data_IF_494648069648
#
_entry.id   IF_494648069648
#
_cell.length_a   1.000
_cell.length_b   1.000
_cell.length_c   1.000
_cell.angle_alpha   90.00
_cell.angle_beta   90.00
_cell.angle_gamma   90.00
#
_symmetry.space_group_name_H-M   'P 1'
#
loop_
_entity.id
_entity.type
_entity.pdbx_description
1 polymer ?
#
# COMPACT_ATOMS: atom_id res chain seq x y z
N UNK A 1 12.07 -3.39 -14.11
CA UNK A 1 12.01 -2.67 -12.98
C UNK A 1 10.48 -1.95 -13.44
N UNK A 2 9.62 -2.20 -11.48
CA UNK A 2 8.13 -1.61 -11.37
C UNK A 2 8.51 0.08 -11.60
N UNK A 3 8.17 0.78 -12.45
CA UNK A 3 8.61 2.26 -11.88
C UNK A 3 6.93 2.74 -11.34
N UNK A 4 6.84 3.13 -9.58
CA UNK A 4 5.81 3.57 -9.37
C UNK A 4 5.46 5.46 -9.13
N UNK A 5 5.03 6.21 -10.07
CA UNK A 5 5.78 7.93 -10.04
C UNK A 5 5.42 8.16 -8.82
N UNK A 6 4.45 7.62 -7.91
CA UNK A 6 4.02 7.71 -6.46
C UNK A 6 5.21 8.02 -5.90
N UNK A 7 6.25 7.48 -5.83
CA UNK A 7 7.63 7.48 -5.14
C UNK A 7 8.90 7.47 -5.74
N UNK A 8 8.71 8.32 -7.09
CA UNK A 8 10.19 8.37 -8.12
C UNK A 8 11.13 9.07 -7.40
N UNK A 9 11.05 10.07 -6.24
CA UNK A 9 12.28 10.37 -5.66
C UNK A 9 12.60 9.45 -4.76
N UNK A 10 12.06 8.53 -4.21
CA UNK A 10 12.63 7.38 -3.47
C UNK A 10 13.61 6.35 -3.83
N UNK A 11 14.62 5.85 -3.20
CA UNK A 11 15.83 5.51 -3.29
C UNK A 11 14.98 3.71 -3.64
N UNK A 12 14.63 3.36 -4.95
CA UNK A 12 14.41 2.21 -4.93
C UNK A 12 15.89 1.11 -5.06
N UNK A 13 14.96 -0.47 -4.37
CA UNK A 13 16.33 -1.10 -4.25
C UNK A 13 15.73 -2.65 -5.20
N UNK A 14 16.91 -2.99 -5.38
CA UNK A 14 16.56 -4.39 -6.25
C UNK A 14 16.45 -5.13 -5.73
N UNK A 15 15.87 -6.37 -5.33
CA UNK A 15 15.25 -7.32 -4.47
C UNK A 15 15.34 -8.64 -5.82
N UNK A 16 15.95 -9.39 -5.55
CA UNK A 16 16.00 -10.46 -6.25
C UNK A 16 15.19 -11.94 -5.94
N UNK A 17 15.11 -11.79 -4.32
CA UNK A 17 13.65 -12.55 -4.55
C UNK A 17 12.27 -12.34 -4.53
N UNK A 18 12.65 -10.91 -4.07
CA UNK A 18 10.57 -10.46 -4.04
C UNK A 18 11.15 -9.65 -5.79
N UNK A 19 10.74 -10.47 -7.12
CA UNK A 19 11.39 -9.69 -8.13
C UNK A 19 9.83 -9.10 -8.87
N UNK A 20 8.90 -9.45 -8.27
CA UNK A 20 7.20 -9.05 -8.86
C UNK A 20 6.83 -7.97 -7.91
N UNK A 21 7.74 -7.42 -6.61
CA UNK A 21 7.86 -6.58 -6.00
C UNK A 21 8.11 -5.30 -6.10
N UNK A 22 7.82 -3.96 -5.64
CA UNK A 22 8.70 -2.99 -6.01
C UNK A 22 9.27 -2.44 -4.17
N UNK A 23 10.42 -2.61 -4.49
CA UNK A 23 11.25 -2.20 -2.57
C UNK A 23 11.58 -0.95 -2.88
N UNK A 24 11.05 -0.12 -1.95
CA UNK A 24 11.41 1.36 -1.69
C UNK A 24 12.64 1.66 -0.20
N UNK A 25 13.53 2.48 -0.14
CA UNK A 25 14.02 2.71 1.22
C UNK A 25 13.77 4.11 0.97
N UNK A 26 13.42 4.94 2.60
CA UNK A 26 13.20 6.30 2.66
C UNK A 26 14.78 6.71 3.09
N UNK A 27 14.87 8.29 3.35
CA UNK A 27 16.03 8.75 3.75
C UNK A 27 16.52 8.16 5.36
N UNK A 28 15.38 7.93 6.02
CA UNK A 28 15.64 7.75 7.80
C UNK A 28 16.04 6.24 7.91
N UNK A 29 15.83 5.59 6.83
CA UNK A 29 16.37 3.99 6.35
C UNK A 29 15.27 2.99 6.61
N UNK A 30 14.15 3.66 6.47
CA UNK A 30 12.97 2.86 6.57
C UNK A 30 12.82 2.11 5.20
N UNK A 31 11.68 1.20 4.99
CA UNK A 31 11.49 0.57 3.84
C UNK A 31 10.31 0.10 3.76
N UNK A 32 10.05 -0.17 2.46
CA UNK A 32 8.65 -0.86 2.31
C UNK A 32 8.43 -1.47 0.63
N UNK A 33 8.01 -2.29 0.72
CA UNK A 33 7.64 -3.09 -0.37
C UNK A 33 5.79 -3.24 -0.91
N UNK A 34 6.06 -2.77 -2.19
CA UNK A 34 4.27 -2.65 -3.00
C UNK A 34 4.64 -3.72 -3.43
N UNK A 35 3.05 -4.41 -3.52
CA UNK A 35 2.70 -5.88 -4.46
C UNK A 35 1.75 -4.76 -5.53
N UNK A 36 2.47 -5.59 -6.39
CA UNK A 36 1.05 -5.54 -7.68
C UNK A 36 -0.09 -4.96 -7.40
N UNK A 37 -1.07 -5.57 -6.40
CA UNK A 37 -2.23 -6.18 -6.33
C UNK A 37 -2.87 -4.88 -5.50
N UNK A 38 -1.56 -4.69 -4.59
CA UNK A 38 -2.15 -3.04 -3.74
C UNK A 38 -1.83 -1.89 -4.34
N UNK A 39 -1.08 -1.84 -5.52
CA UNK A 39 -0.68 -1.04 -6.31
C UNK A 39 -2.03 -0.63 -7.41
N UNK A 40 -2.66 -1.38 -7.54
CA UNK A 40 -4.29 -1.80 -8.33
C UNK A 40 -4.83 -0.71 -7.30
N UNK A 41 -5.20 -1.13 -6.46
CA UNK A 41 -6.46 -0.44 -5.36
C UNK A 41 -5.62 0.54 -5.08
N UNK A 42 -4.34 0.82 -5.22
CA UNK A 42 -3.86 2.69 -4.80
C UNK A 42 -4.79 3.25 -6.15
N UNK A 43 -4.29 2.80 -7.08
CA UNK A 43 -4.46 3.65 -8.25
C UNK A 43 -6.31 3.44 -8.49
N UNK A 44 -7.14 2.57 -8.26
CA UNK A 44 -8.34 3.46 -7.89
C UNK A 44 -8.62 4.19 -7.07
N UNK A 45 -8.27 4.78 -6.42
CA UNK A 45 -8.73 5.46 -5.45
C UNK A 45 -8.18 6.86 -6.07
N UNK A 46 -6.96 6.61 -6.64
CA UNK A 46 -6.95 7.58 -7.25
C UNK A 46 -7.27 8.66 -9.11
N UNK A 47 -7.94 7.37 -9.48
CA UNK A 47 -9.25 7.70 -9.89
C UNK A 47 -10.16 7.86 -9.72
N UNK A 48 -10.61 8.03 -8.30
CA UNK A 48 -12.19 7.41 -8.15
C UNK A 48 -12.51 8.57 -6.75
N UNK A 49 -11.47 9.01 -6.17
CA UNK A 49 -10.77 10.07 -4.98
C UNK A 49 -9.78 10.81 -4.89
N UNK A 50 -9.53 11.44 -6.59
CA UNK A 50 -8.33 12.23 -6.91
C UNK A 50 -8.03 13.31 -5.45
N UNK A 51 -8.65 13.56 -5.08
CA UNK A 51 -9.33 14.67 -3.87
C UNK A 51 -8.32 14.40 -2.58
N UNK A 52 -8.46 12.93 -2.30
CA UNK A 52 -7.81 12.78 -0.86
C UNK A 52 -7.04 11.65 -1.25
N UNK A 53 -6.33 11.38 -2.27
CA UNK A 53 -5.33 10.38 -2.84
C UNK A 53 -4.15 10.74 -2.37
N UNK A 54 -3.68 12.10 -1.40
CA UNK A 54 -2.46 12.51 -1.23
C UNK A 54 -2.83 11.88 0.78
N UNK A 55 -3.71 11.69 0.89
CA UNK A 55 -4.35 11.32 2.67
C UNK A 55 -3.39 10.01 2.51
N UNK A 56 -3.97 8.87 1.67
CA UNK A 56 -3.54 7.58 1.13
C UNK A 56 -2.05 7.30 1.74
N UNK A 57 -1.80 8.49 0.90
CA UNK A 57 0.39 8.68 0.58
C UNK A 57 0.76 8.58 1.89
N UNK A 58 0.51 9.72 2.46
CA UNK A 58 0.55 10.40 4.01
C UNK A 58 0.44 8.93 4.61
N UNK A 59 -1.00 8.39 5.06
CA UNK A 59 -0.75 7.21 5.67
C UNK A 59 0.03 6.02 5.46
N UNK A 60 0.51 6.04 4.26
CA UNK A 60 1.66 4.83 3.85
C UNK A 60 2.92 5.48 4.57
N UNK A 61 3.00 6.45 4.53
CA UNK A 61 4.35 7.01 4.59
C UNK A 61 3.94 6.95 6.45
N UNK A 62 2.96 7.13 7.85
CA UNK A 62 2.96 7.08 8.42
C UNK A 62 3.47 5.59 9.33
N UNK A 63 2.85 4.57 8.31
CA UNK A 63 2.84 3.31 8.87
C UNK A 63 4.04 3.05 8.28
N UNK A 64 4.69 3.15 7.63
CA UNK A 64 6.51 3.08 7.25
C UNK A 64 7.34 3.29 8.53
N UNK A 65 7.00 4.52 8.73
CA UNK A 65 7.53 5.33 9.99
C UNK A 65 7.49 4.50 11.24
N UNK A 66 6.06 4.01 11.28
CA UNK A 66 6.47 3.25 12.70
C UNK A 66 6.53 1.84 12.59
N UNK A 67 6.73 1.23 11.62
CA UNK A 67 6.66 -0.04 11.70
C UNK A 67 8.04 -0.72 11.55
N UNK A 68 8.84 0.42 10.45
CA UNK A 68 10.79 0.04 9.78
C UNK A 68 10.36 -0.37 8.58
N UNK A 69 9.64 -1.14 8.29
CA UNK A 69 9.52 -2.36 7.11
C UNK A 69 8.18 -2.82 6.93
N UNK A 70 7.60 -2.26 5.73
CA UNK A 70 5.74 -2.57 5.52
C UNK A 70 5.79 -3.79 4.02
N UNK A 71 5.35 -4.38 3.89
CA UNK A 71 4.58 -4.92 2.38
C UNK A 71 2.81 -4.44 2.42
N UNK A 72 3.19 -3.72 1.51
CA UNK A 72 1.81 -2.92 1.01
C UNK A 72 1.07 -4.12 0.19
N UNK A 73 0.42 -4.91 0.53
CA UNK A 73 -0.02 -6.29 0.23
C UNK A 73 -1.39 -6.67 -0.93
N UNK A 74 -1.59 -7.03 -1.69
CA UNK A 74 -3.68 -7.41 -1.46
C UNK A 74 -4.09 -8.05 -0.52
N UNK A 75 -3.52 -9.29 -0.12
CA UNK A 75 -4.03 -9.71 1.33
C UNK A 75 -2.87 -9.97 2.25
N UNK A 76 -3.10 -9.65 3.22
CA UNK A 76 -2.18 -10.20 4.52
C UNK A 76 -2.29 -11.70 5.06
N UNK A 77 -3.02 -12.33 4.63
CA UNK A 77 -2.86 -13.69 5.20
C UNK A 77 -2.03 -14.58 4.46
N UNK A 78 -2.04 -14.11 2.76
CA UNK A 78 -1.37 -14.83 1.63
C UNK A 78 0.09 -13.45 0.76
N UNK A 79 0.38 -12.62 1.41
CA UNK A 79 1.09 -11.91 0.74
C UNK A 79 2.01 -12.27 -0.40
N UNK A 80 2.48 -12.06 -1.47
CA UNK A 80 3.27 -12.85 -2.31
C UNK A 80 4.83 -12.04 -2.08
N UNK A 81 5.21 -11.39 -1.79
CA UNK A 81 6.48 -10.36 -0.80
C UNK A 81 6.71 -11.22 0.23
N UNK A 82 7.90 -12.47 -0.09
CA UNK A 82 8.87 -13.04 0.88
C UNK A 82 9.47 -12.02 1.67
N UNK A 83 9.06 -11.77 3.16
CA UNK A 83 10.07 -11.57 4.17
C UNK A 83 10.34 -12.69 4.91
N UNK A 84 11.80 -12.38 5.85
CA UNK A 84 12.40 -13.86 6.52
C UNK A 84 11.01 -13.40 7.94
N UNK A 85 10.58 -14.57 8.44
CA UNK A 85 10.09 -14.56 9.74
C UNK A 85 10.72 -14.24 10.63
N UNK A 86 12.40 -13.66 10.74
CA UNK A 86 13.17 -13.33 12.27
C UNK A 86 12.60 -11.80 11.72
N UNK A 87 12.71 -11.33 10.94
CA UNK A 87 12.35 -9.76 10.20
C UNK A 87 11.04 -9.38 10.71
N UNK A 88 11.04 -8.16 11.80
CA UNK A 88 9.68 -7.77 11.96
C UNK A 88 9.31 -7.03 10.70
N UNK A 89 8.07 -7.04 10.52
CA UNK A 89 7.24 -6.21 9.46
C UNK A 89 6.14 -6.41 9.47
N UNK A 90 5.36 -4.87 9.27
CA UNK A 90 3.57 -5.20 9.30
C UNK A 90 3.48 -5.73 7.44
N UNK A 91 2.17 -6.28 7.67
CA UNK A 91 1.42 -6.61 6.23
C UNK A 91 0.59 -5.85 6.55
N UNK A 92 -0.25 -4.93 5.33
CA UNK A 92 -1.31 -3.69 5.43
C UNK A 92 -1.25 -3.95 3.90
N UNK A 93 -3.11 -4.10 3.81
CA UNK A 93 -3.99 -4.16 2.57
C UNK A 93 -4.40 -2.27 2.60
N UNK A 94 -4.49 -2.25 1.35
CA UNK A 94 -5.27 -0.87 0.64
C UNK A 94 -6.47 -0.56 1.73
N UNK A 95 -7.22 -1.54 2.39
CA UNK A 95 -8.51 -1.58 3.19
C UNK A 95 -7.77 -0.90 4.61
N UNK A 96 -6.72 -1.75 5.34
CA UNK A 96 -6.00 -1.36 6.61
C UNK A 96 -5.59 0.15 6.23
N UNK A 97 -5.30 0.92 5.26
CA UNK A 97 -4.62 2.14 5.17
C UNK A 97 -6.19 3.41 4.93
N UNK A 98 -7.08 2.90 4.00
CA UNK A 98 -8.18 3.97 3.95
C UNK A 98 -9.01 3.66 4.79
N UNK A 99 -9.27 2.68 5.92
CA UNK A 99 -10.13 2.92 7.15
C UNK A 99 -9.35 3.58 8.31
N UNK A 100 -8.07 3.65 8.37
CA UNK A 100 -7.31 4.59 8.98
C UNK A 100 -7.33 6.20 9.19
N UNK A 101 -7.73 6.54 7.46
CA UNK A 101 -7.98 7.49 7.28
C UNK A 101 -9.71 7.96 7.08
N UNK A 102 -10.29 7.10 7.62
CA UNK A 102 -11.76 7.00 7.52
C UNK A 102 -12.19 7.52 6.06
N UNK A 103 -11.44 6.98 5.06
CA UNK A 103 -11.51 7.15 3.58
C UNK A 103 -12.93 6.37 2.85
N UNK A 104 -13.20 5.04 3.08
CA UNK A 104 -14.70 4.02 3.49
C UNK A 104 -15.09 4.65 4.61
N UNK A 105 -16.40 5.60 3.73
CA UNK A 105 -17.81 5.89 4.82
C UNK A 105 -18.30 4.40 4.41
N UNK A 106 -18.54 3.80 5.62
CA UNK A 106 -19.27 2.50 6.04
C UNK A 106 -21.02 2.59 5.27
N UNK A 107 -21.35 3.83 5.46
CA UNK A 107 -23.09 4.46 5.28
C UNK A 107 -22.79 4.58 3.49
N UNK A 108 -22.55 4.25 3.07
CA UNK A 108 -22.49 4.51 1.34
C UNK A 108 -22.32 2.74 0.40
N UNK A 109 -21.85 2.22 1.29
CA UNK A 109 -21.95 0.70 0.90
C UNK A 109 -23.12 0.05 0.30
N UNK A 110 -23.65 0.04 -0.67
CA UNK A 110 -24.68 -1.19 -0.90
C UNK A 110 -26.28 -0.81 0.20
N UNK A 111 -26.75 -0.15 -0.10
CA UNK A 111 -28.10 -0.13 -1.00
C UNK A 111 -28.30 -0.45 -2.47
N UNK A 112 -28.55 -1.21 -2.92
CA UNK A 112 -28.61 -1.80 -4.12
C UNK A 112 -30.23 -1.18 -4.03
N UNK A 113 -30.41 -0.40 -5.05
CA UNK A 113 -31.13 -0.34 -6.19
C UNK A 113 -31.30 -1.66 -6.80
N UNK A 114 -31.90 -2.61 -6.63
CA UNK A 114 -32.63 -3.00 -7.28
C UNK A 114 -33.93 -3.14 -6.88
N UNK A 115 -34.69 -1.90 -7.77
CA UNK A 115 -36.16 -1.47 -7.77
C UNK A 115 -35.91 -1.99 -9.24
N UNK A 116 -36.92 -2.50 -9.76
CA UNK A 116 -37.43 -2.99 -11.15
C UNK A 116 -36.42 -3.62 -12.44
#
# INVERSE_FOLDING_TARGET
MKNYPEWSERKQLIDLRNKFCALYQNEDGTKFYIEPVYYEGLMYFKRFKPERFHEILEEMDRQVKINKLVVFCGDEDEPITFVDERVRCAFLTIRDITERINLIDEAKNFQGDYTD
#
